data_IF_228542785188
#
_entry.id   IF_228542785188
#
_cell.length_a   1.000
_cell.length_b   1.000
_cell.length_c   1.000
_cell.angle_alpha   90.00
_cell.angle_beta   90.00
_cell.angle_gamma   90.00
#
_symmetry.space_group_name_H-M   'P 1'
#
loop_
_entity.id
_entity.type
_entity.pdbx_description
1 polymer ?
#
# COMPACT_ATOMS: atom_id res chain seq x y z
N UNK A 1 -6.54 6.92 -10.13
CA UNK A 1 -5.31 6.09 -10.15
C UNK A 1 -4.06 7.10 -10.79
N UNK A 2 -5.06 7.78 -11.87
CA UNK A 2 -3.66 8.95 -12.98
C UNK A 2 -3.98 10.08 -12.21
N UNK A 3 -4.61 10.46 -11.54
CA UNK A 3 -4.61 11.76 -10.96
C UNK A 3 -3.53 11.82 -9.50
N UNK A 4 -3.53 10.76 -9.31
CA UNK A 4 -2.38 9.77 -7.99
C UNK A 4 -1.45 9.89 -8.90
N UNK A 5 -1.06 9.29 -9.66
CA UNK A 5 0.55 9.62 -10.07
C UNK A 5 1.11 10.61 -10.97
N UNK A 6 0.22 11.27 -11.59
CA UNK A 6 0.51 12.91 -11.98
C UNK A 6 1.19 13.89 -10.50
N UNK A 7 0.49 13.68 -9.36
CA UNK A 7 0.72 14.00 -8.19
C UNK A 7 2.13 13.87 -7.84
N UNK A 8 2.33 12.61 -7.19
CA UNK A 8 3.35 12.25 -6.99
C UNK A 8 4.85 11.85 -8.13
N UNK A 9 4.79 12.52 -9.36
CA UNK A 9 5.61 13.02 -9.96
C UNK A 9 5.56 14.13 -11.11
N UNK A 10 5.05 15.12 -10.20
CA UNK A 10 4.66 16.20 -10.85
C UNK A 10 4.45 16.29 -11.97
N UNK A 11 3.57 15.62 -12.52
CA UNK A 11 2.89 15.61 -14.06
C UNK A 11 4.01 14.74 -15.33
N UNK A 12 5.45 14.01 -14.60
CA UNK A 12 6.14 13.18 -15.42
C UNK A 12 6.23 11.84 -15.02
N UNK A 13 5.28 11.49 -15.32
CA UNK A 13 4.59 10.32 -14.56
C UNK A 13 5.84 9.19 -15.06
N UNK A 14 6.77 8.37 -15.22
CA UNK A 14 7.42 7.34 -15.27
C UNK A 14 6.99 6.14 -16.35
N UNK A 15 7.19 5.27 -16.83
CA UNK A 15 7.16 4.40 -17.69
C UNK A 15 6.71 3.11 -16.80
N UNK A 16 5.32 2.56 -16.83
CA UNK A 16 4.99 1.57 -16.31
C UNK A 16 5.75 0.48 -16.34
N UNK A 17 6.32 -0.10 -15.24
CA UNK A 17 7.35 -1.36 -14.93
C UNK A 17 6.41 -2.74 -14.26
N UNK A 18 6.66 -4.02 -14.30
CA UNK A 18 6.14 -4.78 -13.66
C UNK A 18 6.71 -6.01 -12.80
N UNK A 19 6.17 -6.21 -11.99
CA UNK A 19 7.21 -7.15 -10.36
C UNK A 19 6.07 -8.21 -10.84
N UNK A 20 6.88 -9.55 -11.41
CA UNK A 20 6.03 -10.81 -11.30
C UNK A 20 6.13 -11.56 -9.84
N UNK A 21 5.15 -11.84 -9.27
CA UNK A 21 4.82 -12.61 -7.79
C UNK A 21 5.17 -13.82 -8.35
N UNK A 22 6.06 -14.61 -7.89
CA UNK A 22 6.35 -16.11 -8.31
C UNK A 22 7.32 -16.37 -7.34
N UNK A 23 7.43 -17.84 -6.29
CA UNK A 23 8.48 -18.19 -5.94
C UNK A 23 8.47 -17.86 -4.51
N UNK A 24 9.55 -17.27 -4.14
CA UNK A 24 9.92 -16.12 -2.77
C UNK A 24 8.82 -15.67 -2.68
N UNK A 25 8.69 -14.70 -3.58
CA UNK A 25 7.82 -13.55 -3.91
C UNK A 25 6.61 -13.46 -3.43
N UNK A 26 6.18 -14.57 -4.15
CA UNK A 26 4.60 -15.27 -3.50
C UNK A 26 4.56 -15.78 -2.25
N UNK A 27 5.69 -16.61 -1.69
CA UNK A 27 5.27 -17.09 -0.11
C UNK A 27 5.45 -15.38 0.52
N UNK A 28 6.35 -14.59 0.75
CA UNK A 28 6.30 -13.32 1.40
C UNK A 28 4.92 -12.79 1.27
N UNK A 29 4.39 -12.71 0.04
CA UNK A 29 3.07 -11.82 0.03
C UNK A 29 2.17 -12.52 0.78
N UNK A 30 1.96 -13.93 0.93
CA UNK A 30 1.05 -14.94 1.34
C UNK A 30 1.58 -14.45 3.29
N UNK A 31 2.47 -14.24 3.21
CA UNK A 31 2.63 -13.98 4.57
C UNK A 31 2.50 -12.36 5.09
N UNK A 32 2.92 -11.75 4.39
CA UNK A 32 2.26 -10.37 4.85
C UNK A 32 0.79 -10.39 4.88
N UNK A 33 -0.10 -10.75 3.76
CA UNK A 33 -1.14 -10.63 3.69
C UNK A 33 -2.31 -11.40 4.16
N UNK A 34 -1.87 -12.78 4.33
CA UNK A 34 -2.23 -13.59 4.80
C UNK A 34 -3.41 -14.72 3.85
N UNK A 35 -3.07 -14.23 2.50
CA UNK A 35 -3.65 -15.07 1.21
C UNK A 35 -2.70 -14.64 0.30
N UNK A 36 -3.18 -15.18 -0.87
CA UNK A 36 -2.20 -14.77 -2.47
C UNK A 36 -2.88 -13.35 -3.01
N UNK A 37 -2.34 -13.10 -3.59
CA UNK A 37 -2.29 -11.26 -4.09
C UNK A 37 -3.42 -11.60 -5.28
N UNK A 38 -3.66 -12.64 -5.62
CA UNK A 38 -4.69 -13.16 -6.84
C UNK A 38 -4.22 -12.72 -8.12
N UNK A 39 -3.03 -12.05 -8.40
CA UNK A 39 -2.99 -11.57 -9.66
C UNK A 39 -1.11 -12.32 -9.73
N UNK A 40 -0.73 -12.02 -11.15
CA UNK A 40 0.33 -13.16 -11.55
C UNK A 40 1.95 -11.61 -11.31
N UNK A 41 1.32 -10.71 -11.68
CA UNK A 41 1.99 -9.09 -11.82
C UNK A 41 1.80 -8.03 -11.03
N UNK A 42 2.36 -7.40 -10.62
CA UNK A 42 1.46 -6.17 -10.16
C UNK A 42 2.79 -4.72 -11.19
N UNK A 43 1.88 -3.78 -11.12
CA UNK A 43 2.15 -2.45 -12.16
C UNK A 43 3.13 -1.38 -10.67
N UNK A 44 4.21 -1.18 -11.19
CA UNK A 44 4.60 0.03 -10.47
C UNK A 44 5.19 1.02 -11.26
N UNK A 45 5.52 2.13 -11.24
CA UNK A 45 5.85 3.32 -11.83
C UNK A 45 7.42 3.55 -10.58
N UNK A 46 8.57 3.67 -10.96
CA UNK A 46 9.60 3.91 -10.33
C UNK A 46 10.44 5.23 -10.77
N UNK A 47 11.08 6.21 -10.00
CA UNK A 47 11.65 7.08 -10.48
C UNK A 47 12.99 7.22 -9.25
N UNK A 48 13.95 6.64 -9.98
CA UNK A 48 15.23 6.97 -8.39
C UNK A 48 15.27 5.91 -7.56
N UNK A 49 14.81 6.20 -6.30
CA UNK A 49 14.49 5.78 -4.86
C UNK A 49 13.31 6.03 -4.72
N UNK A 50 12.24 6.68 -5.50
CA UNK A 50 11.20 6.38 -5.53
C UNK A 50 10.30 5.59 -6.42
N UNK A 51 9.11 4.62 -5.53
CA UNK A 51 8.32 3.83 -6.40
C UNK A 51 6.92 4.12 -5.94
N UNK A 52 5.96 4.30 -6.94
CA UNK A 52 4.59 4.01 -6.36
C UNK A 52 3.36 2.95 -6.53
N UNK A 53 2.87 2.65 -6.27
CA UNK A 53 2.28 1.48 -5.86
C UNK A 53 0.50 1.37 -5.83
N UNK A 54 -0.27 0.87 -6.62
CA UNK A 54 -1.62 0.98 -6.65
C UNK A 54 -2.19 -0.31 -6.30
N UNK A 55 -2.53 -0.82 -5.07
CA UNK A 55 -3.43 -2.25 -4.35
C UNK A 55 -4.22 -2.11 -3.98
N UNK A 56 -4.51 -3.40 -4.02
CA UNK A 56 -5.68 -3.50 -3.38
C UNK A 56 -6.28 -4.59 -2.25
N UNK A 57 -6.98 -4.66 -1.17
CA UNK A 57 -6.74 -5.49 -0.10
C UNK A 57 -8.22 -5.23 0.62
N UNK A 58 -8.69 -6.57 0.94
CA UNK A 58 -10.30 -6.61 1.81
C UNK A 58 -10.06 -5.61 2.87
N UNK A 59 -10.95 -4.67 3.08
CA UNK A 59 -11.23 -3.72 4.20
C UNK A 59 -12.01 -5.36 4.96
N UNK A 60 -13.64 -4.51 5.54
CA UNK A 60 -14.19 -4.82 6.20
C UNK A 60 -14.88 -6.29 5.48
N UNK A 61 -15.64 -5.82 4.38
CA UNK A 61 -16.09 -6.71 3.38
C UNK A 61 -15.73 -6.15 2.34
N UNK A 62 -15.69 -5.25 1.45
CA UNK A 62 -15.24 -4.64 0.24
C UNK A 62 -13.74 -4.18 -0.20
N UNK A 63 -13.22 -4.45 -1.27
CA UNK A 63 -12.32 -4.25 -1.49
C UNK A 63 -11.71 -2.80 -1.01
N UNK A 64 -10.74 -2.24 -1.20
CA UNK A 64 -9.67 -0.82 -1.02
C UNK A 64 -9.15 -1.03 -1.74
N UNK A 65 -9.10 0.57 -2.53
CA UNK A 65 -7.87 0.57 -3.53
C UNK A 65 -6.90 1.92 -3.33
N UNK A 66 -5.82 1.39 -2.71
CA UNK A 66 -4.85 2.08 -1.94
C UNK A 66 -3.64 2.73 -3.07
N UNK A 67 -3.05 3.98 -2.92
CA UNK A 67 -2.03 4.42 -3.45
C UNK A 67 -0.95 4.55 -2.73
N UNK A 68 0.23 3.81 -2.90
CA UNK A 68 0.93 4.12 -1.98
C UNK A 68 2.74 4.15 -2.39
N UNK A 69 3.47 5.31 -1.77
CA UNK A 69 4.52 6.03 -2.67
C UNK A 69 5.54 5.52 -1.46
N UNK A 70 6.82 4.80 -1.97
CA UNK A 70 8.12 4.49 -1.26
C UNK A 70 8.97 5.38 -1.44
N UNK A 71 9.95 6.00 -0.69
CA UNK A 71 11.04 6.76 -1.21
C UNK A 71 12.04 6.50 -0.10
N UNK A 72 13.51 5.90 -0.72
CA UNK A 72 14.76 5.98 0.29
C UNK A 72 13.94 4.32 1.41
N UNK A 73 12.97 3.60 1.26
CA UNK A 73 12.76 2.57 1.88
C UNK A 73 11.74 2.95 3.19
N UNK A 74 11.40 3.92 2.93
CA UNK A 74 10.16 4.74 3.95
C UNK A 74 8.93 5.05 3.19
N UNK A 75 7.58 5.22 3.83
CA UNK A 75 6.42 5.27 3.99
C UNK A 75 6.21 6.61 3.30
N UNK A 76 6.15 7.65 1.78
CA UNK A 76 6.28 8.47 2.36
C UNK A 76 4.97 8.89 1.65
N UNK A 77 3.66 8.18 1.59
CA UNK A 77 2.50 8.80 0.97
C UNK A 77 1.72 7.29 1.01
N UNK A 78 0.10 7.48 1.57
CA UNK A 78 -0.74 6.70 1.15
C UNK A 78 -2.04 7.17 0.96
N UNK A 79 -2.57 7.04 -0.13
CA UNK A 79 -3.93 7.71 -0.84
C UNK A 79 -5.14 6.57 -0.71
N UNK A 80 -6.10 6.44 0.15
CA UNK A 80 -6.52 6.02 -0.11
C UNK A 80 -7.44 6.36 -1.17
N UNK A 81 -7.33 5.82 -2.86
CA UNK A 81 -7.84 5.67 -3.97
C UNK A 81 -9.38 5.69 -3.87
N UNK A 82 -9.74 4.41 -3.96
CA UNK A 82 -11.65 4.07 -3.42
C UNK A 82 -11.59 3.39 -2.17
N UNK A 83 -12.76 4.13 -1.49
CA UNK A 83 -13.17 3.46 -0.15
C UNK A 83 -14.56 3.10 -0.48
N UNK A 84 -15.64 1.51 -0.50
CA UNK A 84 -16.57 1.38 -1.12
C UNK A 84 -17.21 0.88 0.60
N UNK A 85 -16.56 1.00 1.65
CA UNK A 85 -17.18 0.79 2.95
C UNK A 85 -18.13 1.85 3.34
N UNK A 86 -19.59 1.74 4.12
CA UNK A 86 -19.79 2.72 4.65
C UNK A 86 -18.90 3.38 5.85
N UNK A 87 -18.35 2.40 6.89
CA UNK A 87 -17.25 2.51 7.81
C UNK A 87 -16.38 2.62 7.60
N UNK A 88 -15.02 2.85 8.50
CA UNK A 88 -13.80 3.24 8.35
C UNK A 88 -13.02 4.53 7.81
N UNK A 89 -14.10 5.10 7.19
CA UNK A 89 -13.31 6.31 6.51
C UNK A 89 -12.09 7.10 7.27
N UNK A 90 -11.74 7.01 8.37
CA UNK A 90 -10.85 7.43 9.64
C UNK A 90 -9.80 7.38 8.72
N UNK A 91 -9.45 5.85 7.81
CA UNK A 91 -7.89 5.61 7.53
C UNK A 91 -7.88 6.81 6.74
N UNK A 92 -8.62 7.31 6.11
CA UNK A 92 -8.39 8.44 4.78
C UNK A 92 -7.73 9.22 5.57
N UNK A 93 -7.29 9.73 7.11
CA UNK A 93 -7.00 10.87 7.24
C UNK A 93 -5.76 10.91 7.51
N UNK A 94 -4.90 12.09 6.90
CA UNK A 94 -3.43 12.56 6.72
C UNK A 94 -2.86 12.23 7.99
N UNK A 95 -3.42 12.52 8.78
CA UNK A 95 -2.65 12.42 10.33
C UNK A 95 -2.63 11.05 10.86
N UNK A 96 -3.36 10.16 9.95
CA UNK A 96 -3.39 8.84 10.37
C UNK A 96 -2.25 8.17 10.21
N UNK A 97 -2.20 8.42 8.58
CA UNK A 97 -1.16 8.07 7.61
C UNK A 97 0.46 8.27 8.13
N UNK A 98 0.41 9.49 8.08
CA UNK A 98 1.83 10.07 8.23
C UNK A 98 2.47 9.54 9.35
N UNK A 99 1.92 9.25 10.52
CA UNK A 99 2.40 9.32 11.97
C UNK A 99 2.16 8.20 12.21
N UNK A 100 1.69 6.85 11.85
CA UNK A 100 1.12 5.97 12.00
C UNK A 100 1.78 4.29 11.36
N UNK A 101 1.99 4.84 9.99
CA UNK A 101 2.06 3.81 8.95
C UNK A 101 3.49 4.11 8.97
N UNK A 102 4.55 4.68 9.64
CA UNK A 102 5.84 4.96 9.46
C UNK A 102 6.38 4.28 10.74
N UNK A 103 5.70 4.38 11.80
CA UNK A 103 5.93 3.62 12.93
C UNK A 103 5.65 2.34 13.15
N UNK A 104 6.82 1.88 13.13
CA UNK A 104 6.87 0.49 12.95
C UNK A 104 6.38 -0.48 14.15
N UNK A 105 6.22 -0.34 15.39
CA UNK A 105 5.51 -0.65 16.00
C UNK A 105 3.81 -0.22 15.99
N UNK A 106 3.65 0.75 15.32
CA UNK A 106 1.92 0.49 15.34
C UNK A 106 2.19 -0.41 13.44
N UNK A 107 2.39 -0.53 12.96
CA UNK A 107 2.27 -1.73 11.85
C UNK A 107 2.41 -2.79 12.39
N UNK A 108 3.31 -3.25 13.47
CA UNK A 108 3.73 -4.60 13.70
C UNK A 108 2.47 -4.82 14.72
N UNK A 109 1.80 -3.94 15.41
CA UNK A 109 0.50 -4.42 16.40
C UNK A 109 -0.29 -4.15 15.49
N UNK A 110 -0.70 -3.82 13.98
CA UNK A 110 -2.06 -3.40 13.39
C UNK A 110 -2.29 -2.03 14.36
N UNK A 111 -3.17 -1.77 13.89
CA UNK A 111 -3.95 -0.08 14.62
C UNK A 111 -5.24 -1.14 15.29
N UNK A 112 -5.42 -1.29 16.66
CA UNK A 112 -6.87 -1.10 16.82
C UNK A 112 -6.93 0.03 17.56
N UNK A 113 -8.77 -0.24 17.47
CA UNK A 113 -8.93 1.04 18.70
C UNK A 113 -9.71 2.35 17.62
N UNK A 114 -9.23 2.44 16.12
CA UNK A 114 -10.14 3.41 15.78
C UNK A 114 -11.44 2.80 15.45
N UNK A 115 -12.48 2.93 16.41
CA UNK A 115 -14.33 2.13 15.74
C UNK A 115 -14.55 2.24 14.59
N UNK A 116 -15.15 1.07 14.05
CA UNK A 116 -15.60 0.73 12.70
C UNK A 116 -14.47 1.02 12.12
N UNK A 117 -13.60 1.13 11.94
CA UNK A 117 -12.15 1.26 11.07
C UNK A 117 -11.24 0.31 11.34
N UNK A 118 -11.31 -0.98 11.67
CA UNK A 118 -10.16 -1.47 12.67
C UNK A 118 -9.92 -2.88 11.06
N UNK A 119 -10.83 -3.36 10.38
CA UNK A 119 -10.83 -3.85 9.94
C UNK A 119 -9.44 -3.77 8.11
N UNK A 120 -10.11 -2.17 8.10
CA UNK A 120 -9.60 -1.03 6.95
C UNK A 120 -8.35 -0.71 7.52
N UNK A 121 -8.25 -0.36 8.43
CA UNK A 121 -6.70 -0.18 8.95
C UNK A 121 -6.20 -0.73 8.87
N UNK A 122 -6.43 -2.60 9.06
CA UNK A 122 -5.51 -3.74 8.95
C UNK A 122 -5.14 -3.83 7.56
N UNK A 123 -6.05 -3.91 6.68
CA UNK A 123 -6.14 -3.58 5.43
C UNK A 123 -5.00 -2.80 4.96
N UNK A 124 -4.89 -1.61 5.03
CA UNK A 124 -3.69 -0.70 4.88
C UNK A 124 -2.93 -1.01 5.24
N UNK A 125 -2.59 -1.51 6.69
CA UNK A 125 -1.51 -1.48 7.02
C UNK A 125 -1.09 -2.70 6.17
N UNK A 126 -1.30 -3.39 5.74
CA UNK A 126 -0.78 -4.80 5.09
C UNK A 126 -0.13 -4.39 3.57
N UNK A 127 -1.37 -3.35 2.92
CA UNK A 127 -0.82 -3.08 1.39
C UNK A 127 0.94 -2.34 2.02
N UNK A 128 0.56 -1.55 3.22
CA UNK A 128 2.13 -0.94 3.28
C UNK A 128 3.35 -1.55 3.31
N UNK A 129 3.17 -2.30 4.42
CA UNK A 129 4.21 -3.40 4.35
C UNK A 129 4.23 -3.87 3.46
N UNK A 130 3.60 -4.45 2.47
CA UNK A 130 3.56 -5.03 1.09
C UNK A 130 4.56 -4.53 0.43
N UNK A 131 3.84 -3.15 -0.10
CA UNK A 131 4.52 -1.82 -0.74
C UNK A 131 6.10 -1.59 -0.21
N UNK A 132 6.66 -1.79 0.82
CA UNK A 132 7.90 -1.65 1.60
C UNK A 132 8.70 -3.15 0.89
N UNK A 133 8.26 -4.07 1.23
CA UNK A 133 8.74 -5.15 0.47
C UNK A 133 9.02 -5.37 -1.09
N UNK A 134 8.01 -4.80 -1.75
CA UNK A 134 8.06 -4.80 -3.07
C UNK A 134 9.33 -3.78 -3.85
N UNK A 135 9.00 -2.70 -2.96
CA UNK A 135 9.92 -1.53 -2.81
C UNK A 135 11.02 -1.94 -3.06
N UNK A 136 11.59 -2.70 -2.02
CA UNK A 136 13.07 -3.31 -1.46
C UNK A 136 13.67 -4.26 -2.95
N UNK A 137 12.52 -4.97 -3.35
CA UNK A 137 13.12 -6.09 -4.47
C UNK A 137 13.21 -5.42 -5.85
N UNK A 138 12.43 -4.09 -6.16
CA UNK A 138 12.58 -3.84 -7.30
C UNK A 138 13.95 -2.68 -7.30
N UNK A 139 14.35 -2.20 -5.94
CA UNK A 139 15.67 -1.16 -5.68
C UNK A 139 16.59 -1.90 -5.17
N UNK A 140 16.67 -2.84 -5.10
CA UNK A 140 18.11 -3.92 -5.02
C UNK A 140 18.77 -3.45 -6.62
#
# INVERSE_FOLDING_TARGET
PQAFLEDVFDGDVPVVSKLWIQNETKQQVRSILGHDLGVLRVSYWREGERTAWILEEIGKSLPITVGIVINANKIEKVNILIFRESRGWEVRHPFYIDVKLNDKKELDKGIDGISGATLSVRAVNRLAVLSLYFHQIVTQ
#
